data_IF_396224812558
#
_entry.id   IF_396224812558
#
_cell.length_a   1.000
_cell.length_b   1.000
_cell.length_c   1.000
_cell.angle_alpha   90.00
_cell.angle_beta   90.00
_cell.angle_gamma   90.00
#
_symmetry.space_group_name_H-M   'P 1'
#
loop_
_entity.id
_entity.type
_entity.pdbx_description
1 polymer ?
#
# COMPACT_ATOMS: atom_id res chain seq x y z
N UNK A 1 -3.50 24.78 13.02
CA UNK A 1 -3.58 23.84 11.92
C UNK A 1 -4.44 23.83 10.62
N UNK A 2 -6.29 24.09 10.94
CA UNK A 2 -7.08 24.04 9.53
C UNK A 2 -6.58 25.68 8.78
N UNK A 3 -6.23 26.26 9.18
CA UNK A 3 -5.48 27.40 8.40
C UNK A 3 -4.35 27.09 7.49
N UNK A 4 -3.31 26.34 7.78
CA UNK A 4 -2.89 26.01 6.57
C UNK A 4 -2.93 24.69 5.64
N UNK A 5 -3.74 24.03 6.05
CA UNK A 5 -4.34 22.80 5.25
C UNK A 5 -5.19 23.38 4.27
N UNK A 6 -6.09 24.73 4.40
CA UNK A 6 -6.92 25.47 3.45
C UNK A 6 -6.05 26.00 2.57
N UNK A 7 -5.39 26.82 3.31
CA UNK A 7 -4.03 27.90 2.55
C UNK A 7 -3.51 26.76 1.49
N UNK A 8 -2.81 25.63 1.85
CA UNK A 8 -2.21 24.37 1.13
C UNK A 8 -2.89 23.98 -0.09
N UNK A 9 -4.22 23.83 0.54
CA UNK A 9 -5.34 23.45 -0.85
C UNK A 9 -5.60 24.13 -2.01
N UNK A 10 -5.26 25.66 -0.91
CA UNK A 10 -6.01 26.59 -2.25
C UNK A 10 -4.60 26.83 -3.35
N UNK A 11 -3.55 26.43 -2.75
CA UNK A 11 -2.03 26.54 -3.39
C UNK A 11 -1.99 25.31 -4.84
N UNK A 12 -2.45 24.59 -4.38
CA UNK A 12 -2.46 23.17 -5.31
C UNK A 12 -3.68 23.40 -6.27
N UNK A 13 -4.60 23.29 -6.00
CA UNK A 13 -5.94 24.45 -6.94
C UNK A 13 -5.23 25.28 -8.01
N UNK A 14 -4.87 26.25 -7.56
CA UNK A 14 -4.06 27.28 -8.66
C UNK A 14 -2.85 26.84 -9.10
N UNK A 15 -2.24 25.80 -9.03
CA UNK A 15 -0.60 25.34 -9.15
C UNK A 15 -1.43 24.08 -10.53
N UNK A 16 -2.52 23.58 -10.22
CA UNK A 16 -3.31 22.78 -11.21
C UNK A 16 -3.66 23.27 -12.34
N UNK A 17 -3.78 24.69 -12.59
CA UNK A 17 -3.84 25.81 -13.30
C UNK A 17 -3.18 26.48 -13.94
N UNK A 18 -1.76 26.23 -13.87
CA UNK A 18 -0.17 26.78 -13.87
C UNK A 18 -0.05 26.30 -15.60
N UNK A 19 0.14 26.94 -16.32
CA UNK A 19 0.39 26.52 -17.66
C UNK A 19 1.82 25.37 -17.85
N UNK A 20 2.70 25.25 -17.07
CA UNK A 20 3.58 24.55 -16.55
C UNK A 20 2.76 23.20 -16.17
N UNK A 21 3.10 22.36 -17.26
CA UNK A 21 2.82 20.91 -17.57
C UNK A 21 3.02 19.80 -16.16
N UNK A 22 4.32 20.10 -15.43
CA UNK A 22 4.86 19.24 -15.01
C UNK A 22 3.90 19.73 -13.27
N UNK A 23 3.83 21.04 -12.94
CA UNK A 23 3.75 21.64 -11.68
C UNK A 23 1.88 21.11 -11.97
N UNK A 24 1.39 21.75 -12.71
CA UNK A 24 0.01 21.18 -13.29
C UNK A 24 -0.22 19.77 -12.71
N UNK A 25 0.39 18.95 -13.03
CA UNK A 25 -0.07 17.23 -13.07
C UNK A 25 0.48 17.01 -11.69
N UNK A 26 1.76 17.47 -11.01
CA UNK A 26 1.99 17.40 -9.70
C UNK A 26 0.81 17.97 -8.67
N UNK A 27 0.80 18.97 -9.03
CA UNK A 27 -0.80 19.22 -8.09
C UNK A 27 -2.06 18.64 -8.25
N UNK A 28 -2.50 18.56 -9.30
CA UNK A 28 -3.31 17.13 -9.76
C UNK A 28 -2.98 15.87 -8.89
N UNK A 29 -1.84 15.60 -8.98
CA UNK A 29 -1.76 14.23 -7.97
C UNK A 29 -2.03 14.29 -6.56
N UNK A 30 -0.96 15.54 -5.94
CA UNK A 30 -1.41 15.41 -4.68
C UNK A 30 -3.00 16.01 -4.12
N UNK A 31 -3.65 16.56 -5.25
CA UNK A 31 -4.93 16.64 -4.61
C UNK A 31 -5.75 15.52 -4.51
N UNK A 32 -5.62 14.65 -5.49
CA UNK A 32 -6.09 12.99 -5.16
C UNK A 32 -6.11 12.37 -3.33
N UNK A 33 -5.24 13.13 -2.83
CA UNK A 33 -4.79 12.71 -1.51
C UNK A 33 -4.96 13.74 -0.73
N UNK A 34 -5.93 14.91 -1.00
CA UNK A 34 -5.76 16.00 -0.32
C UNK A 34 -6.12 15.84 1.18
N UNK A 35 -7.19 14.92 1.50
CA UNK A 35 -7.34 14.22 2.87
C UNK A 35 -6.13 13.37 3.31
N UNK A 36 -5.42 12.30 2.50
CA UNK A 36 -4.65 12.02 3.67
C UNK A 36 -3.63 12.36 3.55
N UNK A 37 -3.24 13.86 3.29
CA UNK A 37 -1.64 14.54 3.19
C UNK A 37 -1.09 14.62 4.39
N UNK A 38 -2.58 15.33 5.22
CA UNK A 38 -2.44 15.91 7.00
C UNK A 38 -2.91 14.61 7.89
N UNK A 39 -3.25 13.24 7.90
CA UNK A 39 -3.31 11.98 8.54
C UNK A 39 -2.34 11.79 9.70
N UNK A 40 -0.95 12.03 9.40
CA UNK A 40 0.19 11.67 10.61
C UNK A 40 0.08 13.02 11.52
N UNK A 41 -0.55 14.21 10.93
CA UNK A 41 -0.96 15.22 12.27
C UNK A 41 -1.88 15.17 12.99
N UNK A 42 -2.76 14.24 12.62
CA UNK A 42 -4.18 13.96 13.12
C UNK A 42 -4.18 12.59 13.60
N UNK A 43 -3.26 11.84 13.60
CA UNK A 43 -3.22 10.48 13.95
C UNK A 43 -1.86 10.04 14.59
N UNK A 44 -1.92 9.57 15.91
CA UNK A 44 -0.04 9.69 16.38
C UNK A 44 -0.05 8.34 16.01
N UNK A 45 1.11 8.20 15.82
CA UNK A 45 1.47 6.47 14.90
C UNK A 45 2.00 6.15 13.25
N UNK A 46 1.32 7.62 13.15
CA UNK A 46 1.14 7.92 11.33
C UNK A 46 2.17 8.46 10.93
N UNK A 47 3.25 7.76 10.11
CA UNK A 47 4.60 8.87 9.67
C UNK A 47 3.95 9.50 8.52
N UNK A 48 5.09 10.77 8.53
CA UNK A 48 4.55 11.60 7.56
C UNK A 48 5.13 11.69 5.93
N UNK A 49 5.74 10.07 6.21
CA UNK A 49 6.27 9.52 5.13
C UNK A 49 5.48 8.51 4.20
N UNK A 50 5.71 8.20 3.28
CA UNK A 50 5.31 6.98 2.63
C UNK A 50 5.59 5.95 2.50
N UNK A 51 7.42 5.98 3.29
CA UNK A 51 8.64 4.71 3.21
C UNK A 51 7.82 3.14 3.51
N UNK A 52 6.68 3.40 4.58
CA UNK A 52 6.40 2.30 5.15
C UNK A 52 5.70 1.70 4.30
N UNK A 53 4.54 2.17 3.51
CA UNK A 53 4.05 1.37 2.16
C UNK A 53 4.72 0.77 1.39
N UNK A 54 5.94 1.34 0.78
CA UNK A 54 7.03 1.25 -0.34
C UNK A 54 7.98 0.24 0.31
N UNK A 55 8.42 0.34 1.26
CA UNK A 55 8.94 -0.91 1.75
C UNK A 55 8.14 -2.25 2.12
N UNK A 56 6.68 -1.90 2.24
CA UNK A 56 5.86 -3.15 2.19
C UNK A 56 5.90 -3.88 0.84
N UNK A 57 5.64 -2.71 0.23
CA UNK A 57 5.16 -3.45 -1.40
C UNK A 57 7.17 -3.61 -2.20
N UNK A 58 7.60 -3.11 -1.68
CA UNK A 58 8.99 -2.96 -2.50
C UNK A 58 9.56 -4.40 -2.82
N UNK A 59 9.28 -5.24 -2.04
CA UNK A 59 9.73 -6.93 -2.39
C UNK A 59 8.46 -7.59 -3.79
N UNK A 60 7.79 -7.25 -4.04
CA UNK A 60 6.54 -7.34 -5.43
C UNK A 60 7.60 -6.64 -6.53
N UNK A 61 7.42 -5.27 -6.36
CA UNK A 61 8.18 -4.19 -7.55
C UNK A 61 9.16 -5.00 -7.69
N UNK A 62 10.06 -5.20 -7.27
CA UNK A 62 11.57 -5.43 -7.35
C UNK A 62 11.36 -7.04 -7.49
N UNK A 63 10.85 -8.06 -7.40
CA UNK A 63 10.14 -9.92 -7.87
C UNK A 63 9.72 -9.67 -9.34
N UNK A 64 8.79 -8.18 -9.84
CA UNK A 64 8.23 -8.08 -11.06
C UNK A 64 9.25 -7.61 -12.03
N UNK A 65 9.77 -6.97 -11.65
CA UNK A 65 11.42 -6.55 -12.12
C UNK A 65 12.13 -7.23 -12.76
N UNK A 66 12.62 -8.34 -12.05
CA UNK A 66 13.91 -9.34 -11.88
C UNK A 66 13.53 -10.67 -12.78
N UNK A 67 12.11 -10.69 -12.57
CA UNK A 67 11.13 -11.87 -12.73
C UNK A 67 10.27 -12.02 -13.97
N UNK A 68 10.21 -10.69 -14.45
CA UNK A 68 8.96 -10.44 -15.13
C UNK A 68 7.26 -10.62 -14.68
N UNK A 69 7.46 -11.22 -13.71
CA UNK A 69 6.24 -11.21 -13.16
C UNK A 69 5.41 -12.16 -13.56
N UNK A 70 3.68 -12.02 -13.37
CA UNK A 70 2.77 -13.13 -13.76
C UNK A 70 2.22 -12.47 -15.33
N UNK A 71 2.28 -13.58 -16.55
CA UNK A 71 1.46 -13.71 -17.61
C UNK A 71 -0.08 -13.77 -17.46
N UNK A 72 -0.81 -14.32 -16.75
CA UNK A 72 -2.04 -14.84 -16.63
C UNK A 72 -2.78 -14.65 -15.34
N UNK A 73 -4.25 -14.00 -15.45
CA UNK A 73 -5.07 -13.87 -14.39
C UNK A 73 -4.61 -14.61 -12.82
N UNK A 74 -4.86 -16.14 -13.44
CA UNK A 74 -4.50 -17.23 -12.08
C UNK A 74 -3.12 -16.73 -11.08
N UNK A 75 -1.82 -16.16 -12.00
CA UNK A 75 -0.72 -16.11 -11.76
C UNK A 75 -0.73 -15.03 -10.92
N UNK A 76 -1.25 -13.88 -11.25
CA UNK A 76 -1.36 -12.45 -10.46
C UNK A 76 -1.92 -12.57 -9.54
N UNK A 77 -3.73 -13.83 -9.08
CA UNK A 77 -4.04 -13.27 -8.12
C UNK A 77 -3.50 -14.41 -6.98
N UNK A 78 -2.24 -15.27 -7.69
CA UNK A 78 -2.16 -16.29 -6.56
C UNK A 78 -0.59 -15.01 -5.93
N UNK A 79 0.27 -14.18 -6.62
CA UNK A 79 0.90 -13.52 -6.26
C UNK A 79 0.50 -12.07 -5.02
N UNK A 80 -0.59 -11.95 -5.65
CA UNK A 80 -1.69 -11.04 -4.97
C UNK A 80 -2.16 -11.65 -3.12
N UNK A 81 -2.47 -12.97 -3.53
CA UNK A 81 -3.17 -13.23 -2.35
C UNK A 81 -1.92 -13.91 -1.42
N UNK A 82 -0.66 -14.23 -1.89
CA UNK A 82 0.36 -14.55 -1.22
C UNK A 82 0.96 -13.40 -0.55
N UNK A 83 1.34 -12.21 -1.35
CA UNK A 83 1.98 -11.14 -0.63
C UNK A 83 1.24 -10.67 0.10
N UNK A 84 -0.05 -10.39 -0.10
CA UNK A 84 -0.75 -10.02 1.09
C UNK A 84 -0.53 -11.09 2.74
N UNK A 85 -0.60 -11.95 2.36
CA UNK A 85 -0.67 -12.78 3.81
C UNK A 85 0.76 -12.74 4.30
N UNK A 86 1.72 -12.23 3.68
CA UNK A 86 3.31 -12.45 3.82
C UNK A 86 3.30 -11.30 4.57
N UNK A 87 2.95 -10.19 3.77
CA UNK A 87 3.31 -8.90 4.37
C UNK A 87 2.51 -8.59 5.57
N UNK A 88 1.01 -8.81 5.58
CA UNK A 88 0.45 -8.83 6.68
C UNK A 88 0.75 -9.92 8.18
N UNK A 89 1.45 -10.95 7.95
CA UNK A 89 1.77 -11.85 8.82
C UNK A 89 3.34 -11.03 9.89
N UNK A 90 3.66 -10.68 8.94
CA UNK A 90 5.79 -9.84 8.99
C UNK A 90 4.71 -8.67 9.75
N UNK A 91 4.24 -7.94 9.32
CA UNK A 91 3.64 -6.69 10.15
C UNK A 91 2.90 -7.30 11.43
N UNK A 92 2.69 -7.79 12.00
CA UNK A 92 2.03 -8.62 13.17
C UNK A 92 3.13 -9.44 13.57
N UNK A 93 4.05 -9.55 13.49
CA UNK A 93 5.43 -10.77 13.96
C UNK A 93 5.02 -12.11 14.09
N UNK A 94 3.97 -12.55 13.26
CA UNK A 94 3.72 -13.78 12.91
C UNK A 94 5.15 -14.60 12.09
N UNK A 95 4.65 -15.88 12.90
CA UNK A 95 5.51 -17.19 11.82
C UNK A 95 4.81 -16.74 10.19
N UNK A 96 5.58 -16.73 9.09
CA UNK A 96 4.37 -16.83 7.85
C UNK A 96 4.91 -18.13 7.56
N UNK A 97 5.94 -19.18 7.38
CA UNK A 97 6.11 -20.48 7.25
C UNK A 97 4.86 -21.37 7.96
N UNK A 98 4.87 -21.02 9.34
CA UNK A 98 3.84 -21.77 10.22
C UNK A 98 2.25 -21.58 9.56
N UNK A 99 2.13 -20.45 9.38
CA UNK A 99 0.28 -19.90 9.00
C UNK A 99 0.35 -20.79 7.59
N UNK A 100 1.33 -20.72 6.50
CA UNK A 100 0.91 -21.65 5.49
C UNK A 100 0.71 -22.93 5.72
N UNK A 101 1.52 -23.58 6.14
CA UNK A 101 1.29 -24.89 6.64
C UNK A 101 0.05 -25.55 7.24
N UNK A 102 -0.31 -24.32 8.55
CA UNK A 102 -1.57 -24.40 9.13
C UNK A 102 -2.76 -24.64 7.99
N UNK A 103 -2.64 -23.40 7.02
CA UNK A 103 -3.82 -23.14 6.10
C UNK A 103 -3.84 -24.46 5.42
N UNK A 104 -2.84 -24.76 4.96
CA UNK A 104 -2.34 -25.85 3.54
C UNK A 104 -3.21 -26.97 4.88
N UNK A 105 -2.71 -27.22 5.38
CA UNK A 105 -3.51 -28.12 6.50
C UNK A 105 -4.96 -28.20 6.57
N UNK A 106 -5.48 -27.14 7.10
CA UNK A 106 -6.91 -26.93 7.58
C UNK A 106 -7.56 -27.49 6.01
N UNK A 107 -7.22 -26.91 4.65
CA UNK A 107 -7.50 -27.14 3.54
C UNK A 107 -7.77 -28.29 3.63
N UNK A 108 -6.81 -29.57 3.57
CA UNK A 108 -6.77 -30.51 3.56
C UNK A 108 -7.76 -31.51 4.35
N UNK A 109 -7.77 -31.05 5.27
CA UNK A 109 -8.35 -31.89 6.25
C UNK A 109 -9.79 -31.19 6.37
N UNK A 110 -10.49 -30.48 5.29
CA UNK A 110 -11.80 -30.07 5.61
C UNK A 110 -12.31 -29.41 6.70
N UNK A 111 -11.16 -28.67 7.16
CA UNK A 111 -11.26 -27.45 8.51
C UNK A 111 -11.27 -25.94 7.91
N UNK A 112 -11.62 -25.26 9.02
CA UNK A 112 -11.17 -23.70 8.78
C UNK A 112 -9.90 -23.43 8.76
N UNK A 113 -9.15 -22.51 7.83
CA UNK A 113 -8.22 -21.96 7.14
C UNK A 113 -7.83 -21.06 9.05
N UNK A 114 -6.76 -21.22 8.83
CA UNK A 114 -6.12 -19.51 10.26
C UNK A 114 -6.56 -18.24 9.63
N UNK A 115 -7.34 -17.29 10.66
CA UNK A 115 -7.27 -16.28 10.16
C UNK A 115 -6.14 -15.70 10.40
N UNK A 116 -6.26 -14.27 9.24
CA UNK A 116 -5.06 -13.06 8.90
C UNK A 116 -5.07 -11.96 10.03
N UNK A 117 -6.71 -11.67 10.39
CA UNK A 117 -7.00 -11.14 11.33
C UNK A 117 -6.34 -10.61 12.81
#
# INVERSE_FOLDING_TARGET
>A
MHSLERRFGRLLRKGRSCPEGKTAKFCANLLRFEESLWTFVRRKGVEPTNNHAERTIRTLVLWRKISFGCHSEKGYRFVKRVLTVTQTLKLQGKAVFQFLCDAITALRNGKTAPSLA
#
